data_IF_768560568517
#
_entry.id   IF_768560568517
#
_cell.length_a   1.000
_cell.length_b   1.000
_cell.length_c   1.000
_cell.angle_alpha   90.00
_cell.angle_beta   90.00
_cell.angle_gamma   90.00
#
_symmetry.space_group_name_H-M   'P 1'
#
loop_
_entity.id
_entity.type
_entity.pdbx_description
1 polymer ?
#
# COMPACT_ATOMS: atom_id res chain seq x y z
N UNK A 1 33.84 -20.23 -10.54
CA UNK A 1 32.94 -19.53 -10.64
C UNK A 1 32.64 -18.09 -11.11
N UNK A 2 33.18 -17.36 -11.71
CA UNK A 2 33.79 -15.84 -11.53
C UNK A 2 32.53 -15.22 -11.63
N UNK A 3 31.13 -15.65 -12.43
CA UNK A 3 29.40 -15.14 -12.52
C UNK A 3 28.68 -15.76 -11.41
N UNK A 4 27.71 -15.25 -10.56
CA UNK A 4 26.12 -16.04 -10.21
C UNK A 4 25.47 -15.13 -10.56
N UNK A 5 24.65 -15.85 -11.07
CA UNK A 5 23.21 -14.98 -10.88
C UNK A 5 22.12 -15.84 -10.68
N UNK A 6 21.36 -15.04 -9.60
CA UNK A 6 20.19 -15.64 -8.90
C UNK A 6 18.97 -14.60 -9.60
N UNK A 7 18.03 -15.14 -10.03
CA UNK A 7 16.17 -14.56 -10.74
C UNK A 7 15.41 -15.04 -9.88
N UNK A 8 14.65 -14.38 -8.81
CA UNK A 8 13.54 -14.51 -8.38
C UNK A 8 12.20 -13.92 -8.96
N UNK A 9 10.95 -14.44 -8.79
CA UNK A 9 10.06 -13.56 -9.32
C UNK A 9 8.54 -14.39 -8.13
N UNK A 10 7.58 -13.63 -7.94
CA UNK A 10 6.14 -13.78 -7.28
C UNK A 10 5.27 -13.01 -7.68
N UNK A 11 4.39 -13.86 -8.18
CA UNK A 11 3.17 -13.00 -8.29
C UNK A 11 1.84 -13.63 -7.50
N UNK A 12 1.15 -12.31 -7.00
CA UNK A 12 0.26 -12.55 -6.37
C UNK A 12 -1.29 -11.82 -6.69
N UNK A 13 -2.11 -12.86 -6.40
CA UNK A 13 -3.80 -12.10 -7.13
C UNK A 13 -4.51 -12.86 -5.53
N UNK A 14 -5.46 -11.97 -5.15
CA UNK A 14 -6.30 -11.78 -4.42
C UNK A 14 -7.54 -11.11 -5.00
N UNK A 15 -8.92 -11.57 -4.35
CA UNK A 15 -9.85 -11.28 -4.24
C UNK A 15 -10.80 -11.39 -3.02
N UNK A 16 -10.89 -9.77 -2.63
CA UNK A 16 -11.61 -9.70 -1.21
C UNK A 16 -12.76 -9.32 -1.29
N UNK A 17 -14.14 -9.70 -0.16
CA UNK A 17 -15.12 -9.07 -0.04
C UNK A 17 -14.87 -9.05 1.58
N UNK A 18 -14.96 -7.19 2.03
CA UNK A 18 -15.02 -6.57 3.43
C UNK A 18 -16.22 -6.54 4.12
N UNK A 19 -16.27 -7.44 5.13
CA UNK A 19 -17.75 -6.94 5.68
C UNK A 19 -17.60 -5.49 6.96
N UNK A 20 -18.57 -5.09 6.76
CA UNK A 20 -18.59 -3.85 7.52
C UNK A 20 -18.23 -3.96 9.36
N UNK A 21 -17.03 -4.08 9.26
CA UNK A 21 -16.15 -3.81 11.00
C UNK A 21 -17.42 -3.02 12.29
N UNK A 22 -18.00 -2.20 11.82
CA UNK A 22 -18.95 -1.24 12.75
C UNK A 22 -19.82 -2.25 12.99
N UNK A 23 -20.39 -3.30 12.32
CA UNK A 23 -21.67 -3.96 12.86
C UNK A 23 -21.31 -5.09 14.11
N UNK A 24 -20.10 -5.49 14.35
CA UNK A 24 -19.71 -5.86 15.44
C UNK A 24 -19.54 -5.08 16.89
N UNK A 25 -19.63 -3.64 17.05
CA UNK A 25 -19.93 -2.71 18.16
C UNK A 25 -21.72 -2.48 18.17
N UNK A 26 -21.91 -2.36 16.68
CA UNK A 26 -23.32 -2.19 16.74
C UNK A 26 -24.68 -3.10 17.16
N UNK A 27 -23.86 -4.90 17.34
CA UNK A 27 -24.79 -5.74 17.33
C UNK A 27 -24.35 -5.79 19.29
N UNK A 28 -23.88 -5.36 19.99
CA UNK A 28 -23.50 -5.07 21.71
C UNK A 28 -23.56 -4.55 22.10
N UNK A 29 -24.10 -3.37 20.79
CA UNK A 29 -24.91 -2.03 21.65
C UNK A 29 -26.66 -2.33 21.27
N UNK A 30 -26.95 -3.29 20.15
CA UNK A 30 -28.64 -3.26 20.10
C UNK A 30 -29.53 -3.54 20.90
N UNK A 31 -30.77 -3.13 20.79
CA UNK A 31 -31.43 -4.05 22.03
C UNK A 31 -32.07 -5.05 22.05
N UNK A 32 -30.96 -6.39 22.76
CA UNK A 32 -31.72 -7.97 22.68
C UNK A 32 -33.02 -7.61 23.00
N UNK A 33 -34.35 -6.85 23.21
CA UNK A 33 -35.28 -7.14 23.25
C UNK A 33 -36.13 -7.04 22.19
N UNK A 34 -34.94 -6.71 21.30
CA UNK A 34 -36.01 -6.21 19.90
C UNK A 34 -35.53 -6.79 18.64
N UNK A 35 -36.50 -7.04 17.86
CA UNK A 35 -36.40 -8.17 16.46
C UNK A 35 -35.41 -7.09 15.95
N UNK A 36 -34.40 -7.54 15.06
CA UNK A 36 -33.80 -6.57 14.09
C UNK A 36 -34.39 -6.61 12.77
N UNK A 37 -35.52 -7.42 12.45
CA UNK A 37 -36.25 -7.44 11.27
C UNK A 37 -37.52 -6.93 11.41
N UNK A 38 -38.04 -6.21 10.59
CA UNK A 38 -39.13 -5.28 10.48
C UNK A 38 -39.67 -5.03 9.01
N UNK A 39 -40.59 -5.95 8.87
CA UNK A 39 -40.99 -5.51 7.48
C UNK A 39 -41.95 -4.76 6.64
N UNK A 40 -42.13 -3.89 7.60
CA UNK A 40 -42.78 -2.58 7.47
C UNK A 40 -42.24 -1.73 7.73
N UNK A 41 -40.66 -1.15 7.81
CA UNK A 41 -40.06 -0.68 7.76
C UNK A 41 -39.28 -0.04 5.85
N UNK A 42 -39.14 1.27 6.06
CA UNK A 42 -38.92 1.63 4.29
C UNK A 42 -37.19 0.86 4.04
N UNK A 43 -36.67 0.54 5.11
CA UNK A 43 -35.02 0.06 5.43
C UNK A 43 -34.72 -1.33 5.04
N UNK A 44 -35.64 -1.79 4.06
CA UNK A 44 -35.67 -3.22 2.97
C UNK A 44 -35.98 -4.44 4.40
N UNK A 45 -36.63 -4.41 5.11
CA UNK A 45 -37.46 -4.86 6.56
C UNK A 45 -36.29 -4.75 7.34
N UNK A 46 -35.14 -4.09 7.40
CA UNK A 46 -33.82 -4.10 8.90
C UNK A 46 -35.16 -2.99 9.43
N UNK A 47 -35.03 -3.63 11.46
CA UNK A 47 -35.52 -2.46 11.75
C UNK A 47 -34.41 -1.25 12.35
N UNK A 48 -34.60 0.25 12.12
CA UNK A 48 -33.83 1.28 12.73
C UNK A 48 -34.38 1.96 13.48
N UNK A 49 -34.08 2.97 14.21
CA UNK A 49 -34.27 3.78 15.35
C UNK A 49 -34.74 4.84 14.12
N UNK A 50 -35.94 5.94 13.92
CA UNK A 50 -35.55 7.29 13.21
C UNK A 50 -37.04 8.18 13.67
N UNK A 51 -36.63 9.11 12.99
CA UNK A 51 -37.61 10.37 13.28
C UNK A 51 -37.82 10.34 11.76
N UNK A 52 -39.43 10.87 11.59
CA UNK A 52 -39.74 11.09 10.68
C UNK A 52 -39.89 12.98 10.41
N UNK A 53 -39.71 13.30 9.26
CA UNK A 53 -40.07 14.46 9.22
C UNK A 53 -40.67 15.08 7.80
N UNK A 54 -41.74 14.74 7.16
CA UNK A 54 -42.01 14.71 5.99
C UNK A 54 -41.36 13.67 5.11
N UNK A 55 -40.94 13.47 4.17
CA UNK A 55 -39.97 12.66 2.97
C UNK A 55 -38.92 12.10 3.67
N UNK A 56 -38.21 12.85 4.52
CA UNK A 56 -36.80 13.03 5.54
C UNK A 56 -37.31 11.97 6.92
N UNK A 57 -35.84 10.78 6.58
CA UNK A 57 -35.27 10.30 8.16
C UNK A 57 -34.51 10.60 8.60
N UNK A 58 -34.29 11.08 9.84
CA UNK A 58 -33.32 11.27 10.62
C UNK A 58 -33.15 10.24 11.72
N UNK A 59 -31.73 8.92 11.79
CA UNK A 59 -31.85 8.22 12.38
C UNK A 59 -31.31 8.44 13.93
N UNK A 60 -31.68 7.73 14.68
CA UNK A 60 -31.49 7.81 15.97
C UNK A 60 -31.04 6.47 16.76
N UNK A 61 -30.01 6.69 17.93
CA UNK A 61 -29.79 5.10 18.90
C UNK A 61 -28.79 4.02 17.65
N UNK A 62 -28.40 3.40 17.71
CA UNK A 62 -27.71 1.96 17.74
C UNK A 62 -28.37 1.95 16.08
N UNK A 63 -27.18 1.47 14.77
CA UNK A 63 -27.92 1.20 13.28
C UNK A 63 -27.90 -0.82 13.63
N UNK A 64 -28.73 -0.85 12.54
CA UNK A 64 -29.28 -2.28 12.80
C UNK A 64 -28.03 -3.24 12.17
N UNK A 65 -27.17 -4.12 12.59
CA UNK A 65 -26.25 -4.43 12.87
C UNK A 65 -25.85 -5.74 11.63
N UNK A 66 -27.15 -6.22 11.03
CA UNK A 66 -27.69 -7.44 9.95
C UNK A 66 -27.65 -5.99 8.57
N UNK A 67 -28.38 -4.88 8.64
CA UNK A 67 -28.44 -3.72 7.93
C UNK A 67 -27.10 -3.48 7.37
N UNK A 68 -26.38 -3.11 7.67
CA UNK A 68 -24.78 -2.50 8.32
C UNK A 68 -24.23 -4.08 7.04
N UNK A 69 -24.07 -5.27 7.27
CA UNK A 69 -23.27 -6.08 6.89
C UNK A 69 -24.31 -6.48 5.45
N UNK A 70 -25.27 -6.86 5.33
CA UNK A 70 -26.04 -6.94 4.25
C UNK A 70 -26.84 -6.00 2.92
N UNK A 71 -26.59 -4.69 3.70
CA UNK A 71 -26.98 -3.73 2.27
C UNK A 71 -25.34 -3.34 2.34
N UNK A 72 -24.35 -3.27 2.54
CA UNK A 72 -23.32 -3.32 1.84
C UNK A 72 -22.35 -4.39 1.39
N UNK A 73 -21.59 -3.80 -0.13
CA UNK A 73 -21.35 -4.95 -0.59
C UNK A 73 -20.13 -3.91 -0.92
N UNK A 74 -18.51 -4.74 -0.48
CA UNK A 74 -17.27 -3.98 -0.28
C UNK A 74 -16.36 -5.40 -0.82
N UNK A 75 -16.14 -5.12 -2.63
CA UNK A 75 -15.30 -5.91 -3.07
C UNK A 75 -14.22 -5.69 -3.63
N UNK A 76 -13.05 -6.26 -3.89
CA UNK A 76 -12.18 -5.38 -4.34
C UNK A 76 -10.98 -7.00 -4.90
N UNK A 77 -10.22 -6.34 -6.15
CA UNK A 77 -8.80 -6.95 -6.65
C UNK A 77 -7.66 -6.44 -6.23
N UNK A 78 -6.26 -7.58 -6.20
CA UNK A 78 -5.10 -7.00 -5.84
C UNK A 78 -4.69 -8.20 -6.61
N UNK A 79 -3.70 -7.31 -7.12
CA UNK A 79 -2.54 -8.07 -8.08
C UNK A 79 -1.75 -7.25 -7.54
N UNK A 80 -0.41 -8.92 -7.12
CA UNK A 80 1.26 -7.89 -7.03
C UNK A 80 2.20 -8.82 -7.59
N UNK A 81 3.00 -8.10 -8.48
CA UNK A 81 4.10 -8.49 -9.10
C UNK A 81 5.40 -8.09 -8.26
N UNK A 82 6.27 -8.96 -7.71
CA UNK A 82 7.91 -8.67 -6.93
C UNK A 82 8.74 -9.34 -7.69
N UNK A 83 9.92 -9.07 -7.95
CA UNK A 83 11.38 -9.55 -8.16
C UNK A 83 12.07 -8.95 -8.41
N UNK A 84 13.44 -9.99 -8.04
CA UNK A 84 14.89 -9.23 -8.04
C UNK A 84 15.82 -10.17 -9.00
N UNK A 85 16.35 -9.74 -9.10
CA UNK A 85 17.97 -9.98 -10.08
C UNK A 85 19.21 -9.46 -8.97
N UNK A 86 19.88 -10.61 -8.70
CA UNK A 86 21.13 -10.84 -8.00
C UNK A 86 22.22 -11.03 -8.94
N UNK A 87 22.90 -10.39 -9.11
CA UNK A 87 24.10 -10.59 -10.10
C UNK A 87 26.00 -10.35 -9.08
N UNK A 88 26.54 -11.19 -9.16
CA UNK A 88 27.82 -11.24 -8.61
C UNK A 88 29.10 -12.10 -9.33
N UNK A 89 29.72 -11.06 -9.35
CA UNK A 89 30.82 -11.08 -10.93
C UNK A 89 32.02 -10.89 -10.07
N UNK A 90 33.09 -11.60 -10.30
CA UNK A 90 34.54 -11.40 -10.39
C UNK A 90 35.18 -11.05 -11.28
N UNK A 91 36.02 -10.40 -11.77
CA UNK A 91 36.72 -9.85 -12.79
C UNK A 91 37.49 -10.83 -13.32
N UNK A 92 37.38 -11.01 -14.94
CA UNK A 92 38.70 -12.07 -14.79
C UNK A 92 40.00 -11.66 -15.08
N UNK A 93 39.98 -10.05 -15.15
CA UNK A 93 41.73 -9.67 -15.46
C UNK A 93 41.77 -8.93 -14.28
N UNK A 94 40.80 -8.80 -13.02
CA UNK A 94 41.16 -8.53 -11.76
C UNK A 94 40.29 -9.25 -10.86
N UNK A 95 40.73 -10.45 -9.95
CA UNK A 95 40.23 -11.35 -9.37
C UNK A 95 39.73 -10.69 -8.00
N UNK A 96 40.12 -9.69 -7.61
CA UNK A 96 40.62 -9.05 -6.44
C UNK A 96 39.06 -7.89 -6.31
N UNK A 97 38.61 -7.81 -7.87
CA UNK A 97 37.66 -7.17 -7.62
C UNK A 97 36.32 -7.81 -8.08
N UNK A 98 35.27 -7.31 -7.26
CA UNK A 98 33.82 -7.84 -7.43
C UNK A 98 33.10 -6.80 -7.45
N UNK A 99 31.98 -7.43 -8.71
CA UNK A 99 30.97 -5.99 -8.51
C UNK A 99 29.66 -7.44 -8.03
N UNK A 100 28.80 -6.81 -7.04
CA UNK A 100 28.04 -7.01 -7.22
C UNK A 100 26.43 -6.42 -7.22
N UNK A 101 25.13 -6.74 -8.39
CA UNK A 101 24.02 -5.53 -8.22
C UNK A 101 23.02 -6.76 -7.85
N UNK A 102 21.89 -5.51 -7.22
CA UNK A 102 21.07 -6.57 -6.66
C UNK A 102 19.77 -5.00 -7.15
N UNK A 103 19.07 -5.47 -8.22
CA UNK A 103 17.70 -4.65 -8.72
C UNK A 103 16.46 -5.43 -8.13
N UNK A 104 15.97 -4.90 -7.63
CA UNK A 104 13.98 -5.48 -7.68
C UNK A 104 13.16 -4.37 -7.87
N UNK A 105 11.60 -5.23 -8.06
CA UNK A 105 10.89 -4.28 -8.29
C UNK A 105 9.80 -5.29 -7.61
N UNK A 106 8.45 -4.63 -7.43
CA UNK A 106 7.23 -4.69 -6.45
C UNK A 106 6.38 -3.74 -7.50
N UNK A 107 5.67 -3.80 -8.35
CA UNK A 107 4.60 -3.58 -8.66
C UNK A 107 2.98 -4.09 -7.83
N UNK A 108 2.32 -3.49 -8.01
CA UNK A 108 0.95 -3.37 -7.18
C UNK A 108 -0.36 -3.11 -7.53
N UNK A 109 -1.49 -3.12 -7.81
CA UNK A 109 -2.48 -3.15 -8.62
C UNK A 109 -3.58 -3.42 -8.23
N UNK A 110 -4.55 -2.70 -7.89
CA UNK A 110 -5.63 -2.88 -7.16
C UNK A 110 -7.33 -2.07 -7.39
N UNK A 111 -8.21 -2.83 -7.44
CA UNK A 111 -9.59 -1.93 -7.86
C UNK A 111 -10.05 -2.40 -6.31
N UNK A 112 -11.13 -1.49 -5.58
CA UNK A 112 -11.60 -1.77 -4.68
C UNK A 112 -13.22 -1.53 -5.16
N UNK A 113 -14.68 -1.45 -4.60
CA UNK A 113 -15.51 -0.75 -5.19
C UNK A 113 -16.53 -1.14 -3.59
N UNK A 114 -17.17 -0.11 -3.47
CA UNK A 114 -18.11 -0.22 -2.41
C UNK A 114 -19.44 0.15 -2.81
N UNK A 115 -20.53 -0.16 -2.65
CA UNK A 115 -21.87 0.08 -2.56
C UNK A 115 -22.62 -0.12 -1.49
N UNK A 116 -23.75 0.38 -1.04
CA UNK A 116 -24.26 0.61 -0.13
C UNK A 116 -25.75 1.14 -0.65
N UNK A 117 -26.60 0.13 -0.23
CA UNK A 117 -28.06 0.30 -0.51
C UNK A 117 -28.77 1.79 0.34
N UNK A 118 -29.46 1.99 -1.01
CA UNK A 118 -29.88 3.26 -0.66
C UNK A 118 -31.08 3.23 0.84
N UNK A 119 -31.44 1.84 0.69
CA UNK A 119 -32.60 1.51 2.07
C UNK A 119 -31.67 1.11 3.18
N UNK A 120 -30.22 0.84 3.34
CA UNK A 120 -29.29 1.10 4.41
C UNK A 120 -29.18 2.27 5.12
N UNK A 121 -29.23 2.46 6.26
CA UNK A 121 -29.25 3.92 7.03
C UNK A 121 -27.73 4.72 6.69
N UNK A 122 -26.68 3.95 6.37
CA UNK A 122 -25.42 4.31 6.02
C UNK A 122 -25.78 4.98 4.42
N UNK A 123 -26.95 4.96 3.75
CA UNK A 123 -27.33 5.20 2.60
C UNK A 123 -28.26 6.62 2.49
N UNK A 124 -28.17 7.06 3.59
CA UNK A 124 -28.96 8.10 3.62
C UNK A 124 -28.56 9.47 3.16
N UNK A 125 -28.47 10.80 3.21
CA UNK A 125 -28.07 11.80 3.02
C UNK A 125 -28.80 12.70 3.14
N UNK A 126 -28.61 13.73 4.11
CA UNK A 126 -29.75 14.90 4.27
C UNK A 126 -30.92 14.19 4.95
N UNK A 127 -31.35 13.17 4.82
CA UNK A 127 -32.72 12.41 5.71
C UNK A 127 -32.67 11.57 4.51
N UNK A 128 -32.42 11.39 3.04
CA UNK A 128 -32.65 11.16 1.71
C UNK A 128 -32.14 9.69 1.25
N UNK A 129 -32.73 9.10 0.84
CA UNK A 129 -32.64 7.60 0.71
C UNK A 129 -31.46 7.80 -0.89
N UNK A 130 -30.52 8.10 -0.84
CA UNK A 130 -29.61 8.12 -2.21
C UNK A 130 -28.34 7.42 -2.72
N UNK A 131 -28.09 6.16 -1.31
CA UNK A 131 -27.57 5.25 -1.18
C UNK A 131 -25.86 5.82 -1.50
N UNK A 132 -24.81 4.72 -1.80
CA UNK A 132 -23.26 5.37 -1.83
C UNK A 132 -22.70 4.28 -2.57
N UNK A 133 -21.94 5.09 -3.33
CA UNK A 133 -20.93 3.89 -4.35
C UNK A 133 -19.49 4.52 -4.42
N UNK A 134 -18.72 3.87 -4.11
CA UNK A 134 -17.30 4.45 -4.06
C UNK A 134 -16.42 3.59 -5.19
N UNK A 135 -15.37 3.91 -5.91
CA UNK A 135 -14.36 3.40 -6.66
C UNK A 135 -12.92 4.03 -6.20
N UNK A 136 -12.50 2.66 -5.84
CA UNK A 136 -10.78 3.08 -5.61
C UNK A 136 -9.92 2.14 -6.64
N UNK A 137 -9.23 3.12 -7.17
CA UNK A 137 -7.74 1.89 -7.44
C UNK A 137 -6.74 2.79 -7.37
N UNK A 138 -5.59 1.69 -7.06
CA UNK A 138 -4.12 2.27 -6.93
C UNK A 138 -3.37 1.19 -7.77
N UNK A 139 -2.38 1.92 -7.99
CA UNK A 139 -0.71 1.52 -8.83
C UNK A 139 0.03 2.13 -8.10
N UNK A 140 1.05 0.77 -7.71
CA UNK A 140 2.25 1.15 -6.63
C UNK A 140 3.00 0.40 -7.67
N UNK A 141 4.32 1.71 -8.17
CA UNK A 141 5.50 0.25 -8.48
C UNK A 141 7.02 0.87 -7.65
N UNK A 142 7.10 0.31 -6.90
CA UNK A 142 8.28 0.64 -6.56
C UNK A 142 9.65 -0.17 -6.81
N UNK A 143 10.77 0.40 -7.00
CA UNK A 143 12.19 0.34 -7.71
C UNK A 143 13.10 0.30 -6.53
N UNK A 144 14.03 -0.39 -6.95
CA UNK A 144 15.66 -0.08 -5.96
C UNK A 144 16.54 -1.32 -6.78
N UNK A 145 17.79 -0.98 -6.97
CA UNK A 145 18.90 -0.99 -6.92
C UNK A 145 19.90 -0.50 -6.22
N UNK A 146 20.86 -1.41 -5.92
CA UNK A 146 22.07 -1.56 -5.04
C UNK A 146 22.83 -2.47 -5.98
N UNK A 147 24.26 -1.32 -5.98
CA UNK A 147 25.08 -1.68 -6.39
C UNK A 147 26.95 -1.73 -5.70
N UNK A 148 27.42 -2.51 -6.05
CA UNK A 148 28.24 -2.51 -5.05
C UNK A 148 29.98 -3.27 -5.62
N UNK A 149 30.52 -2.25 -5.97
CA UNK A 149 32.51 -2.62 -6.29
C UNK A 149 32.93 -2.87 -5.01
N UNK A 150 33.37 -4.12 -4.73
CA UNK A 150 34.42 -4.19 -3.46
C UNK A 150 35.93 -4.62 -4.06
N UNK A 151 36.78 -4.24 -3.76
CA UNK A 151 38.28 -4.60 -4.08
C UNK A 151 38.87 -4.92 -2.54
N UNK A 152 39.31 -6.04 -2.64
CA UNK A 152 40.52 -6.57 -1.47
C UNK A 152 41.42 -7.29 -2.21
N UNK A 153 42.67 -7.08 -1.25
CA UNK A 153 44.22 -7.22 -1.91
C UNK A 153 44.88 -7.40 -0.48
N UNK A 154 45.94 -8.26 -0.52
CA UNK A 154 46.69 -7.84 0.54
C UNK A 154 48.06 -7.68 -0.52
N UNK A 155 48.83 -6.65 0.33
CA UNK A 155 50.29 -5.76 -0.47
C UNK A 155 50.95 -6.05 0.89
N UNK A 156 51.96 -7.59 1.05
CA UNK A 156 52.57 -8.18 1.62
C UNK A 156 52.10 -7.74 2.99
N UNK A 157 52.62 -6.76 4.14
CA UNK A 157 52.18 -6.57 5.11
C UNK A 157 50.40 -5.89 5.73
N UNK A 158 50.47 -5.48 4.26
CA UNK A 158 49.42 -4.49 4.32
C UNK A 158 47.52 -5.28 3.46
N UNK A 159 47.08 -5.30 4.73
CA UNK A 159 45.63 -5.38 3.58
C UNK A 159 44.82 -4.65 3.91
N UNK A 160 44.01 -4.49 2.19
CA UNK A 160 43.80 -3.80 1.85
C UNK A 160 42.18 -3.94 1.54
N UNK A 161 40.94 -3.23 1.90
CA UNK A 161 39.75 -3.67 1.53
C UNK A 161 38.78 -2.48 1.07
N UNK A 162 38.38 -2.26 -0.09
CA UNK A 162 37.97 -0.94 -0.53
C UNK A 162 36.26 -1.14 -0.88
N UNK A 163 35.27 -0.74 -0.58
CA UNK A 163 34.25 -0.59 -0.64
C UNK A 163 33.40 0.20 -1.03
N UNK A 164 32.56 0.51 -2.43
CA UNK A 164 32.10 1.47 -2.84
C UNK A 164 30.33 1.07 -2.91
N UNK A 165 29.34 1.74 -3.02
CA UNK A 165 27.83 1.35 -2.75
C UNK A 165 27.48 2.55 -3.28
N UNK A 166 26.97 2.49 -4.41
CA UNK A 166 25.27 3.15 -4.97
C UNK A 166 24.01 2.47 -4.82
N UNK A 167 23.01 3.11 -3.88
CA UNK A 167 21.51 2.54 -3.85
C UNK A 167 20.92 3.57 -4.69
N UNK A 168 19.86 3.41 -5.01
CA UNK A 168 18.88 4.14 -5.94
C UNK A 168 17.07 3.00 -4.99
N UNK A 169 16.77 4.40 -4.77
CA UNK A 169 15.25 3.81 -4.49
C UNK A 169 14.39 4.71 -5.56
N UNK A 170 12.74 4.28 -5.79
CA UNK A 170 11.88 4.88 -6.53
C UNK A 170 10.47 4.42 -5.91
N UNK A 171 9.84 5.08 -5.29
CA UNK A 171 8.25 4.35 -4.65
C UNK A 171 7.45 5.52 -5.70
N UNK A 172 6.72 5.12 -6.54
CA UNK A 172 5.85 5.62 -7.57
C UNK A 172 4.06 5.36 -6.50
N UNK A 173 3.69 5.70 -6.52
CA UNK A 173 1.95 5.65 -5.77
C UNK A 173 1.01 6.61 -6.38
N UNK A 174 0.02 5.83 -7.16
CA UNK A 174 -1.00 7.10 -7.50
C UNK A 174 -2.00 5.87 -6.93
N UNK A 175 -2.94 6.95 -6.73
CA UNK A 175 -4.15 6.84 -6.04
C UNK A 175 -5.60 7.22 -6.71
N UNK A 176 -6.34 6.58 -6.76
CA UNK A 176 -7.44 7.39 -7.65
C UNK A 176 -9.25 7.01 -6.91
N UNK A 177 -9.86 7.90 -5.86
CA UNK A 177 -10.67 7.25 -5.25
C UNK A 177 -11.93 8.10 -5.96
N UNK A 178 -12.79 7.88 -6.62
CA UNK A 178 -14.38 7.93 -7.39
C UNK A 178 -15.25 8.05 -5.87
N UNK A 179 -15.86 8.85 -5.39
CA UNK A 179 -17.35 8.84 -4.51
C UNK A 179 -18.03 9.68 -4.84
N UNK A 180 -19.18 8.42 -4.74
CA UNK A 180 -20.86 8.80 -4.28
C UNK A 180 -21.23 9.35 -5.73
N UNK A 181 -21.58 8.72 -6.99
CA UNK A 181 -22.69 8.64 -7.99
C UNK A 181 -23.92 9.14 -8.06
N UNK A 182 -24.98 8.39 -6.83
CA UNK A 182 -25.77 8.68 -6.55
C UNK A 182 -25.78 10.27 -5.82
N UNK A 183 -25.10 10.63 -5.48
CA UNK A 183 -25.40 12.33 -5.19
C UNK A 183 -25.19 13.17 -5.81
N UNK A 184 -24.34 12.69 -6.72
CA UNK A 184 -24.19 13.24 -8.28
C UNK A 184 -25.48 13.68 -8.77
N UNK A 185 -25.97 12.49 -9.11
CA UNK A 185 -27.39 12.96 -9.59
C UNK A 185 -28.73 13.79 -8.77
N UNK A 186 -28.59 13.96 -7.42
CA UNK A 186 -29.40 14.53 -6.33
C UNK A 186 -29.25 15.75 -6.72
N UNK A 187 -27.68 16.16 -6.70
CA UNK A 187 -27.01 17.46 -6.75
C UNK A 187 -25.77 18.02 -8.09
N UNK A 188 -26.30 18.06 -8.96
CA UNK A 188 -25.39 18.51 -10.17
C UNK A 188 -23.93 19.47 -9.84
N UNK A 189 -24.66 20.10 -9.18
CA UNK A 189 -23.20 21.00 -8.41
C UNK A 189 -22.24 20.27 -7.82
N UNK A 190 -22.96 19.35 -6.91
CA UNK A 190 -21.79 18.46 -5.61
C UNK A 190 -20.68 17.79 -6.29
N UNK A 191 -20.02 18.30 -7.13
CA UNK A 191 -18.43 18.09 -7.88
C UNK A 191 -18.03 16.79 -6.78
N UNK A 192 -18.19 15.98 -7.02
CA UNK A 192 -17.23 14.97 -6.11
C UNK A 192 -16.26 14.65 -6.92
N UNK A 193 -15.17 15.22 -6.15
CA UNK A 193 -13.44 15.65 -6.66
C UNK A 193 -13.16 13.93 -6.55
N UNK A 194 -12.80 13.67 -7.93
CA UNK A 194 -12.05 12.37 -7.55
C UNK A 194 -10.58 13.09 -7.46
N UNK A 195 -10.02 12.70 -6.23
CA UNK A 195 -8.34 12.33 -5.78
C UNK A 195 -7.87 11.69 -6.33
N UNK A 196 -6.95 12.44 -6.75
CA UNK A 196 -5.72 11.79 -7.63
C UNK A 196 -4.67 12.35 -6.85
N UNK A 197 -3.56 11.52 -6.35
CA UNK A 197 -2.51 11.60 -5.00
C UNK A 197 -1.28 10.63 -6.05
N UNK A 198 0.01 11.31 -6.28
CA UNK A 198 0.93 11.09 -6.90
C UNK A 198 2.27 11.50 -5.82
N UNK A 199 2.31 10.55 -4.64
CA UNK A 199 3.48 11.08 -4.13
C UNK A 199 4.64 10.94 -4.05
N UNK A 200 4.99 10.27 -5.73
CA UNK A 200 6.24 9.84 -6.07
C UNK A 200 7.72 10.27 -5.24
N UNK A 201 8.52 9.54 -4.53
CA UNK A 201 9.71 9.49 -4.09
C UNK A 201 11.15 8.71 -4.31
N UNK A 202 11.95 9.68 -4.91
CA UNK A 202 13.31 9.33 -5.37
C UNK A 202 14.09 8.99 -4.03
N UNK A 203 15.00 8.12 -3.85
CA UNK A 203 16.06 8.13 -2.66
C UNK A 203 17.29 7.39 -3.37
N UNK A 204 18.52 8.06 -3.29
CA UNK A 204 19.87 8.20 -3.62
C UNK A 204 20.98 7.73 -2.51
N UNK A 205 21.87 7.10 -2.77
CA UNK A 205 22.67 7.09 -1.64
C UNK A 205 23.95 6.63 -2.20
N UNK A 206 25.15 7.46 -1.65
CA UNK A 206 26.30 6.94 -2.46
C UNK A 206 26.84 6.73 -1.05
N UNK A 207 28.18 5.42 -0.63
CA UNK A 207 28.70 4.50 0.22
C UNK A 207 30.00 4.37 0.18
N UNK A 208 31.05 4.81 0.46
CA UNK A 208 32.18 4.30 0.45
C UNK A 208 32.86 3.85 2.31
N UNK A 209 33.60 2.94 1.89
CA UNK A 209 34.14 2.29 2.93
C UNK A 209 35.68 1.76 3.15
N UNK A 210 36.43 1.78 3.49
CA UNK A 210 38.35 1.64 3.48
C UNK A 210 38.39 1.12 4.73
N UNK A 211 39.10 0.01 4.58
CA UNK A 211 39.69 -0.82 5.69
C UNK A 211 41.00 -1.27 5.06
N UNK A 212 42.00 -0.90 6.15
CA UNK A 212 43.03 -1.28 6.48
C UNK A 212 44.01 -2.02 7.23
N UNK A 213 44.67 -2.72 7.09
CA UNK A 213 45.31 -3.20 8.04
C UNK A 213 46.98 -3.63 7.68
N UNK A 214 47.44 -3.49 9.10
CA UNK A 214 48.85 -3.43 8.91
C UNK A 214 49.79 -4.47 9.90
N UNK A 215 50.88 -5.08 9.50
CA UNK A 215 51.26 -6.02 10.09
C UNK A 215 50.67 -6.95 10.90
N UNK A 216 49.90 -7.51 9.87
CA UNK A 216 48.74 -8.65 10.08
C UNK A 216 48.16 -8.57 10.95
N UNK A 217 47.53 -7.12 10.62
CA UNK A 217 45.96 -6.56 11.04
C UNK A 217 46.63 -6.11 12.68
N UNK A 218 47.93 -5.91 13.02
CA UNK A 218 47.82 -5.16 14.31
C UNK A 218 47.24 -3.43 14.57
N UNK A 219 47.50 -2.96 13.55
CA UNK A 219 47.14 -1.91 13.15
C UNK A 219 45.91 -2.14 12.16
N UNK A 220 44.46 -1.04 12.74
CA UNK A 220 43.67 -0.91 11.98
C UNK A 220 43.27 0.24 11.93
N UNK A 221 42.79 0.71 10.06
CA UNK A 221 41.73 1.94 10.11
C UNK A 221 40.64 1.51 9.55
N UNK A 222 39.91 2.42 10.05
CA UNK A 222 38.88 2.41 9.04
C UNK A 222 37.59 3.54 8.69
N UNK A 223 37.78 3.92 7.40
CA UNK A 223 37.57 4.94 7.14
C UNK A 223 35.69 4.69 6.39
N UNK A 224 34.76 5.64 6.67
CA UNK A 224 33.21 5.98 5.57
C UNK A 224 33.15 7.20 5.95
N UNK A 225 32.62 7.12 4.43
CA UNK A 225 31.53 8.52 3.85
C UNK A 225 30.22 7.42 3.15
N UNK A 226 29.15 8.59 3.36
CA UNK A 226 28.21 8.49 3.42
C UNK A 226 27.62 9.84 2.61
N UNK A 227 26.77 10.09 1.87
CA UNK A 227 25.83 10.94 0.94
C UNK A 227 24.48 10.23 0.52
N UNK A 228 23.82 10.98 1.42
CA UNK A 228 22.13 10.35 0.91
C UNK A 228 21.76 11.95 0.36
N UNK A 229 20.90 11.48 -0.66
CA UNK A 229 19.73 12.16 -1.50
C UNK A 229 18.32 11.94 -1.49
N UNK A 230 17.48 13.20 -1.20
CA UNK A 230 15.99 12.94 -1.72
C UNK A 230 14.84 13.67 -2.44
N UNK A 231 14.08 13.37 -3.08
CA UNK A 231 13.61 14.05 -3.84
C UNK A 231 12.13 14.63 -3.18
N UNK A 232 12.69 14.67 -1.65
CA UNK A 232 11.52 15.37 -1.03
C UNK A 232 12.31 16.90 -0.37
N UNK A 233 13.36 16.78 -0.50
CA UNK A 233 13.72 18.18 -0.28
C UNK A 233 14.98 18.88 -1.41
#
# INVERSE_FOLDING_TARGET
>A
NHLKLNISGNYTYAFRTNADEGAIGSAISYDPTQSPYDAQTPFAGYREWYQQDGAKYFFRGTSNPLSQLLERRNIGNHHRFYGNINLDYKFHFLPELRLIVNAGIDKQEGDGKTEISSFARAGYWNGLPVGNFTETNYDNFNKNLNTQLNYTKNFGKLSFDLLGVYEYQNFDYENYNSANQLLYVLDPNNNVADTYTDPGVNLQAFFGRLNLGWNNNRYLLTVNYRRDGSSRF
#
